data_IF_571145184653
#
_entry.id   IF_571145184653
#
_cell.length_a   1.000
_cell.length_b   1.000
_cell.length_c   1.000
_cell.angle_alpha   90.00
_cell.angle_beta   90.00
_cell.angle_gamma   90.00
#
_symmetry.space_group_name_H-M   'P 1'
#
loop_
_entity.id
_entity.type
_entity.pdbx_description
1 polymer ?
2 non-polymer ?
3 water ?
#
# COMPACT_ATOMS: atom_id res chain seq x y z
N UNK A 1 -5.70 -8.96 18.26
CA UNK A 1 -6.58 -8.92 17.04
C UNK A 1 -5.79 -9.15 15.74
N UNK A 2 -6.47 -9.80 14.81
CA UNK A 2 -5.84 -10.45 13.67
C UNK A 2 -6.01 -9.77 12.34
N UNK A 3 -6.71 -8.63 12.24
CA UNK A 3 -6.76 -7.88 10.99
C UNK A 3 -6.46 -6.41 11.25
N UNK A 4 -5.53 -5.84 10.48
CA UNK A 4 -5.33 -4.39 10.39
C UNK A 4 -5.87 -3.96 9.05
N UNK A 5 -6.66 -2.88 9.01
CA UNK A 5 -7.19 -2.47 7.74
C UNK A 5 -7.52 -1.00 7.68
N UNK A 6 -7.84 -0.56 6.48
CA UNK A 6 -8.32 0.78 6.22
C UNK A 6 -9.79 0.96 6.39
N UNK A 7 -10.51 -0.12 6.67
CA UNK A 7 -11.96 -0.25 6.56
C UNK A 7 -12.26 -0.37 5.05
N UNK A 8 -13.42 -0.94 4.75
CA UNK A 8 -13.77 -1.19 3.35
C UNK A 8 -14.66 -0.10 2.74
N UNK A 9 -14.76 1.07 3.34
CA UNK A 9 -15.60 2.14 2.76
C UNK A 9 -14.83 2.81 1.63
N UNK A 10 -15.39 3.90 1.08
CA UNK A 10 -14.70 4.64 0.02
C UNK A 10 -14.26 6.04 0.45
N UNK A 11 -14.13 6.28 1.76
CA UNK A 11 -13.76 7.61 2.24
C UNK A 11 -12.27 7.86 2.10
N UNK A 12 -11.89 9.01 1.46
CA UNK A 12 -10.47 9.14 1.02
C UNK A 12 -9.56 9.14 2.21
N UNK A 13 -8.45 8.47 2.04
CA UNK A 13 -7.49 8.21 3.12
C UNK A 13 -6.05 8.30 2.66
N UNK A 14 -5.80 8.76 1.43
CA UNK A 14 -4.50 8.55 0.83
C UNK A 14 -4.15 9.66 -0.13
N UNK A 15 -2.82 9.83 -0.35
CA UNK A 15 -2.27 10.75 -1.33
C UNK A 15 -1.60 10.04 -2.50
N UNK A 16 -2.21 10.12 -3.69
CA UNK A 16 -1.54 9.74 -4.96
C UNK A 16 -0.75 10.95 -5.46
N UNK A 17 -1.47 12.04 -5.62
CA UNK A 17 -0.92 13.32 -6.09
C UNK A 17 -0.98 14.34 -4.96
N UNK A 18 -2.16 14.58 -4.41
CA UNK A 18 -2.37 15.54 -3.32
C UNK A 18 -3.07 14.84 -2.16
N UNK A 19 -3.04 15.52 -1.01
CA UNK A 19 -3.52 14.92 0.18
C UNK A 19 -4.97 14.42 0.09
N UNK A 20 -5.19 13.20 0.55
CA UNK A 20 -6.58 12.65 0.61
C UNK A 20 -7.34 12.75 -0.72
N UNK A 21 -6.61 12.46 -1.79
CA UNK A 21 -7.19 12.41 -3.13
C UNK A 21 -7.65 11.04 -3.54
N UNK A 22 -7.46 10.06 -2.68
CA UNK A 22 -7.66 8.67 -3.09
C UNK A 22 -8.06 7.80 -1.91
N UNK A 23 -8.64 6.63 -2.21
CA UNK A 23 -8.93 5.61 -1.23
C UNK A 23 -8.02 4.44 -1.53
N UNK A 24 -7.13 4.17 -0.57
CA UNK A 24 -6.40 2.90 -0.53
C UNK A 24 -7.22 1.92 0.27
N UNK A 25 -7.64 0.81 -0.35
CA UNK A 25 -8.30 -0.26 0.38
C UNK A 25 -7.25 -1.30 0.69
N UNK A 26 -6.91 -1.47 1.97
CA UNK A 26 -5.85 -2.39 2.35
C UNK A 26 -6.29 -3.17 3.57
N UNK A 27 -6.17 -4.49 3.50
CA UNK A 27 -6.46 -5.38 4.60
C UNK A 27 -5.30 -6.31 4.80
N UNK A 28 -4.80 -6.38 6.03
CA UNK A 28 -3.70 -7.26 6.40
C UNK A 28 -4.24 -8.22 7.45
N UNK A 29 -4.31 -9.51 7.11
CA UNK A 29 -4.84 -10.51 8.02
C UNK A 29 -3.71 -11.43 8.46
N UNK A 30 -3.47 -11.50 9.74
CA UNK A 30 -2.42 -12.32 10.30
C UNK A 30 -2.79 -13.79 10.21
N UNK A 31 -1.94 -14.57 9.51
CA UNK A 31 -2.01 -16.00 9.40
C UNK A 31 -0.70 -16.62 9.92
N UNK A 32 -0.45 -16.54 11.20
CA UNK A 32 0.76 -17.09 11.73
C UNK A 32 1.97 -16.37 11.24
N UNK A 33 2.85 -17.14 10.64
CA UNK A 33 4.09 -16.67 10.11
C UNK A 33 3.95 -15.67 8.99
N UNK A 34 2.80 -15.63 8.29
CA UNK A 34 2.53 -14.75 7.14
C UNK A 34 1.36 -13.82 7.39
N UNK A 35 1.37 -12.67 6.76
CA UNK A 35 0.18 -11.87 6.58
C UNK A 35 -0.38 -12.17 5.20
N UNK A 36 -1.73 -12.34 5.12
CA UNK A 36 -2.47 -12.37 3.90
C UNK A 36 -2.97 -10.96 3.63
N UNK A 37 -2.49 -10.36 2.57
CA UNK A 37 -2.85 -9.00 2.25
C UNK A 37 -3.77 -8.89 1.04
N UNK A 38 -4.52 -7.78 1.00
CA UNK A 38 -5.44 -7.54 -0.11
C UNK A 38 -5.46 -6.03 -0.32
N UNK A 39 -5.20 -5.57 -1.51
CA UNK A 39 -5.05 -4.12 -1.75
C UNK A 39 -5.74 -3.71 -3.04
N UNK A 40 -6.13 -2.45 -3.07
CA UNK A 40 -6.56 -1.80 -4.28
C UNK A 40 -6.53 -0.30 -4.00
N UNK A 41 -6.66 0.50 -5.05
CA UNK A 41 -6.48 1.95 -4.96
C UNK A 41 -7.41 2.61 -5.97
N UNK A 42 -8.05 3.69 -5.52
CA UNK A 42 -9.04 4.47 -6.30
C UNK A 42 -8.73 5.93 -6.16
N UNK A 43 -8.63 6.67 -7.25
CA UNK A 43 -8.48 8.13 -7.20
C UNK A 43 -9.86 8.77 -7.14
N UNK A 44 -10.13 9.58 -6.13
CA UNK A 44 -11.42 10.19 -5.91
C UNK A 44 -11.42 11.62 -6.46
N UNK A 45 -10.33 12.36 -6.30
CA UNK A 45 -10.16 13.72 -6.81
C UNK A 45 -8.74 13.86 -7.36
N UNK A 46 -8.44 15.04 -7.89
CA UNK A 46 -7.07 15.38 -8.30
C UNK A 46 -6.75 14.77 -9.67
N UNK A 47 -5.46 14.80 -10.01
CA UNK A 47 -5.05 14.49 -11.37
C UNK A 47 -5.43 13.08 -11.76
N UNK A 48 -5.29 12.15 -10.82
CA UNK A 48 -5.52 10.74 -11.15
C UNK A 48 -7.00 10.42 -11.28
N UNK A 49 -7.89 11.29 -10.83
CA UNK A 49 -9.32 11.09 -11.04
C UNK A 49 -9.75 11.26 -12.49
N UNK A 50 -9.01 12.07 -13.26
CA UNK A 50 -9.30 12.23 -14.68
C UNK A 50 -7.94 12.45 -15.34
N UNK A 51 -7.30 11.34 -15.64
CA UNK A 51 -5.89 11.44 -16.11
C UNK A 51 -5.78 12.14 -17.46
N UNK A 52 -4.64 12.79 -17.68
CA UNK A 52 -4.33 13.37 -18.98
C UNK A 52 -3.21 12.55 -19.60
N UNK A 53 -2.83 12.90 -20.84
CA UNK A 53 -1.71 12.20 -21.49
C UNK A 53 -0.38 12.43 -20.81
N UNK A 54 -0.26 13.51 -20.05
CA UNK A 54 0.97 13.80 -19.32
C UNK A 54 0.97 13.34 -17.87
N UNK A 55 -0.14 12.91 -17.29
CA UNK A 55 -0.15 12.38 -15.91
C UNK A 55 0.93 11.32 -15.78
N UNK A 56 1.75 11.37 -14.74
CA UNK A 56 2.82 10.38 -14.65
C UNK A 56 2.29 8.97 -14.41
N UNK A 57 2.78 8.06 -15.26
CA UNK A 57 2.33 6.67 -15.26
C UNK A 57 3.17 5.83 -14.27
N UNK A 58 3.36 6.34 -13.05
CA UNK A 58 4.13 5.71 -12.00
C UNK A 58 3.73 6.41 -10.73
N UNK A 59 3.04 5.68 -9.80
CA UNK A 59 2.47 6.18 -8.49
C UNK A 59 2.93 5.31 -7.33
N UNK A 60 3.63 5.91 -6.35
CA UNK A 60 4.09 5.13 -5.22
C UNK A 60 3.34 5.52 -3.96
N UNK A 61 2.75 4.57 -3.32
CA UNK A 61 2.05 4.73 -2.02
C UNK A 61 2.91 4.15 -0.95
N UNK A 62 3.32 4.95 0.02
CA UNK A 62 4.24 4.50 1.05
C UNK A 62 3.58 4.39 2.42
N UNK A 63 3.67 3.20 3.03
CA UNK A 63 3.31 2.99 4.44
C UNK A 63 4.62 2.78 5.19
N UNK A 64 4.92 3.73 6.07
CA UNK A 64 6.14 3.68 6.88
C UNK A 64 5.73 3.43 8.32
N UNK A 65 6.44 2.52 9.02
CA UNK A 65 6.05 2.15 10.36
C UNK A 65 7.22 2.35 11.31
N UNK A 66 6.88 2.65 12.56
CA UNK A 66 7.89 2.72 13.62
C UNK A 66 8.17 1.36 14.19
N UNK A 67 8.98 1.38 15.29
CA UNK A 67 9.45 0.17 16.03
C UNK A 67 8.32 -0.66 16.63
N UNK A 68 7.19 -0.03 16.82
CA UNK A 68 5.97 -0.67 17.35
C UNK A 68 5.02 -1.15 16.23
N UNK A 69 5.40 -0.95 14.99
CA UNK A 69 4.50 -1.29 13.90
C UNK A 69 3.40 -0.25 13.67
N UNK A 70 3.57 0.96 14.17
CA UNK A 70 2.55 2.00 14.06
C UNK A 70 2.91 2.91 12.90
N UNK A 71 1.92 3.28 12.12
CA UNK A 71 2.11 4.06 10.95
C UNK A 71 2.63 5.46 11.27
N UNK A 72 3.69 5.85 10.57
CA UNK A 72 4.21 7.21 10.70
C UNK A 72 3.34 8.21 9.97
N UNK A 73 3.19 9.43 10.51
CA UNK A 73 2.39 10.46 9.85
C UNK A 73 2.94 10.85 8.48
N UNK A 74 4.21 10.67 8.20
CA UNK A 74 4.73 11.01 6.88
C UNK A 74 4.38 10.03 5.80
N UNK A 75 3.65 8.97 6.14
CA UNK A 75 3.14 8.00 5.15
C UNK A 75 2.12 8.64 4.21
N UNK A 76 1.95 7.98 3.07
CA UNK A 76 0.91 8.39 2.11
C UNK A 76 -0.49 8.19 2.63
N UNK A 77 -0.65 7.17 3.43
CA UNK A 77 -1.93 6.77 4.07
C UNK A 77 -2.11 7.52 5.37
N UNK A 78 -3.28 8.09 5.56
CA UNK A 78 -3.68 8.70 6.83
C UNK A 78 -3.91 7.69 7.94
N UNK A 79 -3.43 8.08 9.13
CA UNK A 79 -3.57 7.28 10.33
C UNK A 79 -5.02 7.17 10.85
N UNK A 80 -5.89 8.09 10.46
CA UNK A 80 -7.20 8.16 11.10
C UNK A 80 -8.11 6.88 11.10
N UNK A 81 -8.18 6.14 10.00
CA UNK A 81 -9.02 4.94 9.93
C UNK A 81 -8.17 3.72 9.57
N UNK A 82 -6.86 3.76 9.90
CA UNK A 82 -5.93 2.61 9.76
C UNK A 82 -5.77 2.08 11.14
N UNK A 83 -6.39 0.96 11.39
CA UNK A 83 -6.28 0.34 12.71
C UNK A 83 -6.84 -1.10 12.67
N UNK A 84 -6.79 -1.75 13.83
CA UNK A 84 -7.37 -3.06 13.99
C UNK A 84 -8.85 -3.08 13.66
N UNK A 85 -9.35 -4.15 13.06
CA UNK A 85 -10.76 -4.29 12.65
C UNK A 85 -11.66 -4.36 13.90
N UNK A 86 -12.82 -3.71 13.79
CA UNK A 86 -13.95 -3.83 14.72
C UNK A 86 -15.21 -3.64 13.87
N UNK A 87 -15.92 -4.74 13.58
CA UNK A 87 -17.10 -4.74 12.66
C UNK A 87 -16.58 -4.32 11.24
N UNK A 88 -17.26 -3.42 10.51
CA UNK A 88 -16.67 -2.85 9.29
C UNK A 88 -16.08 -1.44 9.51
N UNK A 89 -15.63 -1.18 10.75
CA UNK A 89 -14.87 0.03 11.12
C UNK A 89 -13.55 -0.38 11.84
N UNK A 90 -13.04 0.45 12.76
CA UNK A 90 -11.79 0.16 13.47
C UNK A 90 -11.96 0.31 14.99
N UNK A 91 -11.10 -0.35 15.79
CA UNK A 91 -11.37 -0.48 17.24
C UNK A 91 -11.50 0.86 18.01
N UNK A 92 -10.66 1.85 17.67
CA UNK A 92 -10.68 3.18 18.33
C UNK A 92 -9.58 4.12 17.81
N UNK A 93 -9.60 5.36 18.28
CA UNK A 93 -8.56 6.36 17.97
C UNK A 93 -7.31 6.12 18.86
N UNK A 94 -6.50 5.11 18.51
CA UNK A 94 -5.40 4.65 19.38
C UNK A 94 -4.12 4.17 18.66
N UNK A 95 -3.07 3.98 19.46
CA UNK A 95 -1.75 3.55 19.01
C UNK A 95 -1.49 2.13 19.53
N UNK A 96 -1.94 1.15 18.75
CA UNK A 96 -1.85 -0.26 19.12
C UNK A 96 -0.65 -0.93 18.43
N UNK A 97 0.24 -1.55 19.24
CA UNK A 97 1.41 -2.36 18.74
C UNK A 97 0.94 -3.27 17.63
N UNK A 98 1.73 -3.34 16.57
CA UNK A 98 1.44 -4.21 15.45
C UNK A 98 2.68 -4.88 14.86
N UNK A 99 3.69 -5.15 15.70
CA UNK A 99 4.90 -5.78 15.24
C UNK A 99 4.60 -7.13 14.49
N UNK A 100 3.63 -7.94 15.00
CA UNK A 100 3.33 -9.19 14.29
C UNK A 100 2.79 -9.04 12.87
N UNK A 101 2.44 -7.83 12.46
CA UNK A 101 2.01 -7.55 11.07
C UNK A 101 3.13 -6.99 10.25
N UNK A 102 4.30 -6.72 10.85
CA UNK A 102 5.35 -6.04 10.12
C UNK A 102 6.13 -7.03 9.26
N UNK A 103 6.68 -6.60 8.13
CA UNK A 103 7.46 -7.53 7.29
C UNK A 103 8.78 -7.92 7.96
N UNK A 104 9.06 -9.21 7.90
CA UNK A 104 10.23 -9.79 8.55
C UNK A 104 11.51 -9.15 8.03
N UNK A 105 12.33 -8.67 8.98
CA UNK A 105 13.57 -7.93 8.60
C UNK A 105 14.70 -8.83 8.12
N UNK A 106 14.66 -10.12 8.45
CA UNK A 106 15.64 -11.07 7.89
C UNK A 106 15.30 -11.43 6.46
N UNK A 107 14.02 -11.72 6.18
CA UNK A 107 13.56 -11.97 4.81
C UNK A 107 13.74 -10.73 3.96
N UNK A 108 13.40 -9.58 4.57
CA UNK A 108 13.31 -8.32 3.83
C UNK A 108 14.13 -7.26 4.53
N UNK A 109 15.46 -7.31 4.37
CA UNK A 109 16.30 -6.38 5.10
C UNK A 109 16.22 -4.99 4.48
N UNK A 110 16.45 -4.00 5.33
CA UNK A 110 16.60 -2.65 4.86
C UNK A 110 17.77 -2.55 3.92
N UNK A 111 17.72 -1.60 3.00
CA UNK A 111 18.89 -1.41 2.14
C UNK A 111 20.13 -1.05 2.92
N UNK A 112 21.26 -1.54 2.45
CA UNK A 112 22.52 -1.23 3.09
C UNK A 112 23.62 -1.36 2.06
N UNK A 113 24.54 -0.39 2.04
CA UNK A 113 25.69 -0.43 1.12
C UNK A 113 26.62 -1.62 1.38
N UNK A 114 26.46 -2.28 2.53
CA UNK A 114 26.90 -3.66 2.76
C UNK A 114 26.84 -4.55 1.49
N UNK A 115 25.65 -4.60 0.87
CA UNK A 115 25.45 -5.28 -0.43
C UNK A 115 24.62 -4.38 -1.37
N UNK A 116 25.19 -4.06 -2.53
CA UNK A 116 24.57 -3.15 -3.52
C UNK A 116 23.17 -3.60 -3.95
N UNK A 117 23.06 -4.86 -4.38
CA UNK A 117 21.78 -5.42 -4.85
C UNK A 117 20.90 -5.83 -3.66
N UNK A 118 19.66 -5.33 -3.52
CA UNK A 118 18.85 -6.01 -2.54
C UNK A 118 18.24 -7.19 -3.29
N UNK A 119 17.89 -8.07 -2.44
CA UNK A 119 17.31 -9.28 -2.85
C UNK A 119 15.98 -9.07 -3.53
N UNK A 120 15.75 -9.74 -4.67
CA UNK A 120 14.48 -9.57 -5.37
C UNK A 120 13.27 -10.05 -4.56
N UNK A 121 13.51 -10.96 -3.60
CA UNK A 121 12.39 -11.44 -2.80
C UNK A 121 11.74 -10.35 -1.96
N UNK A 122 12.38 -9.21 -1.79
CA UNK A 122 11.78 -8.05 -1.12
C UNK A 122 10.65 -7.41 -1.88
N UNK A 123 10.41 -7.85 -3.11
CA UNK A 123 9.33 -7.30 -3.91
C UNK A 123 8.43 -8.42 -4.41
N UNK A 124 7.18 -8.01 -4.67
CA UNK A 124 6.19 -8.76 -5.43
C UNK A 124 5.85 -7.92 -6.64
N UNK A 125 5.89 -8.46 -7.85
CA UNK A 125 5.51 -7.71 -9.03
C UNK A 125 4.47 -8.50 -9.78
N UNK A 126 3.37 -7.89 -10.13
CA UNK A 126 2.32 -8.56 -10.91
C UNK A 126 1.54 -7.53 -11.66
N UNK A 127 0.42 -7.91 -12.29
CA UNK A 127 -0.48 -6.98 -12.93
C UNK A 127 -1.82 -6.92 -12.24
N UNK A 128 -2.36 -5.71 -12.16
CA UNK A 128 -3.76 -5.46 -11.85
C UNK A 128 -4.34 -4.72 -13.07
N UNK A 129 -5.61 -4.37 -13.02
CA UNK A 129 -6.27 -3.92 -14.27
C UNK A 129 -7.08 -2.66 -14.00
N UNK A 130 -6.78 -1.62 -14.78
CA UNK A 130 -7.41 -0.33 -14.62
C UNK A 130 -8.86 -0.40 -15.07
N UNK A 131 -9.75 0.11 -14.23
CA UNK A 131 -11.17 0.04 -14.52
C UNK A 131 -11.74 -1.34 -14.55
N UNK A 132 -10.98 -2.33 -14.08
CA UNK A 132 -11.37 -3.72 -14.19
C UNK A 132 -11.63 -4.08 -15.65
N UNK A 133 -10.81 -3.54 -16.56
CA UNK A 133 -10.88 -3.85 -17.99
C UNK A 133 -9.67 -4.68 -18.34
N UNK A 134 -9.91 -5.83 -18.97
CA UNK A 134 -8.86 -6.84 -19.15
C UNK A 134 -7.74 -6.38 -20.06
N UNK A 135 -7.98 -5.42 -20.90
CA UNK A 135 -6.99 -4.90 -21.80
C UNK A 135 -6.22 -3.71 -21.22
N UNK A 136 -6.36 -3.43 -19.94
CA UNK A 136 -5.72 -2.29 -19.30
C UNK A 136 -4.86 -2.70 -18.12
N UNK A 137 -3.77 -3.44 -18.38
CA UNK A 137 -2.87 -3.82 -17.30
C UNK A 137 -2.14 -2.65 -16.69
N UNK A 138 -1.89 -2.75 -15.41
CA UNK A 138 -1.09 -1.84 -14.60
C UNK A 138 -0.19 -2.73 -13.78
N UNK A 139 1.09 -2.41 -13.69
CA UNK A 139 2.02 -3.24 -12.94
C UNK A 139 1.88 -2.77 -11.49
N UNK A 140 1.71 -3.72 -10.61
CA UNK A 140 1.80 -3.44 -9.18
C UNK A 140 3.14 -4.00 -8.68
N UNK A 141 3.87 -3.16 -7.94
CA UNK A 141 5.09 -3.59 -7.27
C UNK A 141 4.88 -3.35 -5.78
N UNK A 142 4.90 -4.40 -4.99
CA UNK A 142 4.83 -4.29 -3.52
C UNK A 142 6.24 -4.51 -3.00
N UNK A 143 6.74 -3.60 -2.16
CA UNK A 143 8.09 -3.72 -1.63
C UNK A 143 8.06 -3.68 -0.14
N UNK A 144 8.87 -4.53 0.49
CA UNK A 144 8.91 -4.67 1.93
C UNK A 144 10.22 -4.18 2.49
N UNK A 145 10.12 -3.23 3.45
CA UNK A 145 11.26 -2.73 4.22
C UNK A 145 12.34 -2.06 3.39
N UNK A 146 11.97 -1.53 2.22
CA UNK A 146 12.94 -0.89 1.35
C UNK A 146 13.02 0.61 1.54
N UNK A 147 12.17 1.22 2.36
CA UNK A 147 12.25 2.63 2.66
C UNK A 147 13.16 2.87 3.86
N UNK A 148 13.84 4.01 3.81
CA UNK A 148 14.54 4.54 4.97
C UNK A 148 13.98 5.95 5.41
N UNK A 149 13.02 6.50 4.65
CA UNK A 149 12.38 7.84 4.88
C UNK A 149 12.10 7.96 6.39
N UNK A 150 12.50 9.07 6.98
CA UNK A 150 12.04 9.47 8.30
C UNK A 150 12.29 8.50 9.47
N UNK A 151 13.37 7.75 9.37
CA UNK A 151 13.74 6.83 10.48
C UNK A 151 12.84 5.62 10.61
N UNK A 152 12.04 5.29 9.60
CA UNK A 152 11.12 4.13 9.71
C UNK A 152 11.84 2.84 10.05
N UNK A 153 11.21 1.99 10.87
CA UNK A 153 11.70 0.68 11.16
C UNK A 153 11.30 -0.36 10.13
N UNK A 154 10.11 -0.16 9.56
CA UNK A 154 9.52 -1.11 8.59
C UNK A 154 8.82 -0.28 7.52
N UNK A 155 8.59 -0.91 6.36
CA UNK A 155 7.79 -0.21 5.35
C UNK A 155 7.10 -1.23 4.47
N UNK A 156 5.95 -0.80 3.92
CA UNK A 156 5.29 -1.51 2.81
C UNK A 156 4.93 -0.45 1.82
N UNK A 157 5.40 -0.60 0.57
CA UNK A 157 5.02 0.35 -0.47
C UNK A 157 4.32 -0.36 -1.60
N UNK A 158 3.41 0.36 -2.24
CA UNK A 158 2.64 -0.13 -3.39
C UNK A 158 2.88 0.84 -4.51
N UNK A 159 3.54 0.39 -5.58
CA UNK A 159 3.75 1.23 -6.74
C UNK A 159 2.94 0.69 -7.88
N UNK A 160 2.34 1.60 -8.65
CA UNK A 160 1.57 1.26 -9.82
C UNK A 160 2.24 1.92 -11.01
N UNK A 161 2.60 1.14 -12.03
CA UNK A 161 3.37 1.63 -13.15
C UNK A 161 2.76 1.14 -14.43
N UNK A 162 2.65 1.96 -15.43
CA UNK A 162 2.02 1.50 -16.67
C UNK A 162 2.60 2.27 -17.84
N UNK A 163 2.25 1.79 -19.03
CA UNK A 163 2.75 2.31 -20.30
C UNK A 163 1.61 2.84 -21.21
N UNK A 164 0.45 2.18 -21.19
CA UNK A 164 -0.68 2.57 -22.05
C UNK A 164 -1.22 3.94 -21.67
N UNK A 165 -1.80 4.60 -22.66
CA UNK A 165 -2.50 5.84 -22.44
C UNK A 165 -3.85 5.56 -21.82
N UNK A 166 -3.97 5.92 -20.55
CA UNK A 166 -5.28 5.86 -19.86
C UNK A 166 -5.86 7.25 -19.63
N UNK A 167 -5.49 8.21 -20.47
CA UNK A 167 -6.06 9.54 -20.36
C UNK A 167 -7.59 9.52 -20.50
N UNK A 168 -8.21 10.44 -19.79
CA UNK A 168 -9.65 10.59 -19.67
C UNK A 168 -10.30 9.48 -18.89
N UNK A 169 -9.54 8.64 -18.20
CA UNK A 169 -10.10 7.66 -17.27
C UNK A 169 -9.74 8.04 -15.85
N UNK A 170 -10.52 7.47 -14.93
CA UNK A 170 -10.29 7.56 -13.50
C UNK A 170 -9.37 6.44 -13.08
N UNK A 171 -8.32 6.74 -12.32
CA UNK A 171 -7.50 5.65 -11.79
C UNK A 171 -8.31 4.84 -10.81
N UNK A 172 -8.42 3.55 -11.08
CA UNK A 172 -9.09 2.61 -10.19
C UNK A 172 -8.61 1.25 -10.65
N UNK A 173 -8.23 0.37 -9.74
CA UNK A 173 -7.69 -0.94 -10.12
C UNK A 173 -8.36 -2.07 -9.41
N UNK A 174 -8.32 -3.23 -10.04
CA UNK A 174 -8.77 -4.46 -9.43
C UNK A 174 -8.00 -4.77 -8.16
N UNK A 175 -8.59 -5.65 -7.34
CA UNK A 175 -7.98 -6.06 -6.08
C UNK A 175 -6.85 -7.05 -6.29
N UNK A 176 -5.85 -6.99 -5.42
CA UNK A 176 -4.69 -7.85 -5.51
C UNK A 176 -4.40 -8.51 -4.18
N UNK A 177 -4.28 -9.82 -4.19
CA UNK A 177 -3.97 -10.62 -3.01
C UNK A 177 -2.49 -10.95 -3.00
N UNK A 178 -1.90 -10.94 -1.80
CA UNK A 178 -0.47 -11.21 -1.65
C UNK A 178 -0.20 -11.73 -0.26
N UNK A 179 1.00 -12.17 0.02
CA UNK A 179 1.37 -12.48 1.39
C UNK A 179 2.81 -12.10 1.62
N UNK A 180 3.21 -12.05 2.88
CA UNK A 180 4.62 -11.84 3.25
C UNK A 180 4.88 -12.39 4.59
N UNK A 181 6.16 -12.68 4.82
CA UNK A 181 6.64 -13.20 6.09
C UNK A 181 6.67 -12.10 7.13
N UNK A 182 6.26 -12.42 8.32
CA UNK A 182 6.18 -11.41 9.38
C UNK A 182 7.33 -11.45 10.37
N UNK A 183 7.55 -10.30 11.01
CA UNK A 183 8.36 -10.16 12.19
C UNK A 183 7.52 -10.79 13.42
N UNK A 184 8.13 -11.03 14.57
CA UNK A 184 7.32 -11.28 15.79
C UNK A 184 7.83 -10.39 16.91
X LIG B 1 -8.53 14.02 -20.32
X LIG B 1 -8.40 14.25 -18.92
X LIG B 1 -7.41 14.69 -21.10
X LIG B 1 -7.00 13.76 -22.11
X LIG C 1 -8.53 15.71 -12.61
X LIG C 1 -9.84 15.57 -12.06
X LIG C 1 -8.48 16.51 -13.91
X LIG C 1 -7.31 16.11 -14.63
#
# INVERSE_FOLDING_TARGET
RRTLWTTPDTSPNCKMSTEKDSKLTLTLTKCGSQVLGNVSLLAVTGEYHQMTATTKKDVKISLLFDENGILLPSSSLSKDYWNYRSDDSIVSQKYNNAVPFMPNLTAYPKPSAQNAKNYSRTKIISNVYLGALTYQPVIITIAFNQETENGCAYSITFTFTWQKDYSAQQFDVTSFTFSYLTQE
EDO C1 O1 C2 O2
EDO C1 O1 C2 O2
#
